data_IF_452730800377
#
_entry.id   IF_452730800377
#
_cell.length_a   1.000
_cell.length_b   1.000
_cell.length_c   1.000
_cell.angle_alpha   90.00
_cell.angle_beta   90.00
_cell.angle_gamma   90.00
#
_symmetry.space_group_name_H-M   'P 1'
#
loop_
_entity.id
_entity.type
_entity.pdbx_description
1 polymer ?
#
# COMPACT_ATOMS: atom_id res chain seq x y z
N UNK A 1 -5.51 4.93 -10.12
CA UNK A 1 -4.85 6.67 -10.01
C UNK A 1 -5.84 6.98 -10.98
N UNK A 2 -6.27 6.29 -12.42
CA UNK A 2 -6.49 7.31 -13.59
C UNK A 2 -7.73 8.03 -13.08
N UNK A 3 -8.67 7.93 -12.38
CA UNK A 3 -9.81 8.48 -12.45
C UNK A 3 -9.21 9.85 -11.20
N UNK A 4 -8.73 9.59 -10.68
CA UNK A 4 -8.14 10.51 -9.98
C UNK A 4 -7.48 12.16 -10.45
N UNK A 5 -6.69 11.24 -11.65
CA UNK A 5 -5.91 12.21 -12.29
C UNK A 5 -6.09 12.99 -13.64
N UNK A 6 -7.67 11.76 -14.15
CA UNK A 6 -8.55 12.40 -14.97
C UNK A 6 -9.43 13.65 -14.61
N UNK A 7 -10.05 13.59 -12.91
CA UNK A 7 -10.62 14.05 -12.67
C UNK A 7 -9.85 15.61 -12.15
N UNK A 8 -9.24 15.38 -11.93
CA UNK A 8 -7.77 16.35 -10.78
C UNK A 8 -6.97 16.73 -11.80
N UNK A 9 -6.49 17.99 -12.82
CA UNK A 9 -5.42 18.23 -13.36
C UNK A 9 -4.02 18.35 -12.54
N UNK A 10 -4.43 19.07 -11.46
CA UNK A 10 -3.70 19.05 -9.57
C UNK A 10 -3.27 17.68 -9.25
N UNK A 11 -3.55 16.31 -10.14
CA UNK A 11 -3.75 14.88 -8.39
C UNK A 11 -2.62 15.13 -7.85
N UNK A 12 -1.44 15.21 -8.50
CA UNK A 12 0.06 15.12 -7.99
C UNK A 12 0.17 16.04 -7.03
N UNK A 13 -0.08 16.93 -6.93
CA UNK A 13 -0.06 18.01 -5.59
C UNK A 13 -0.87 17.81 -4.67
N UNK A 14 -1.76 17.49 -5.10
CA UNK A 14 -3.28 16.94 -4.03
C UNK A 14 -2.63 15.47 -3.21
N UNK A 15 -2.05 14.67 -4.10
CA UNK A 15 -1.98 13.57 -3.03
C UNK A 15 -0.23 13.88 -2.43
N UNK A 16 0.54 14.89 -2.90
CA UNK A 16 2.03 14.95 -2.34
C UNK A 16 1.93 15.93 -1.04
N UNK A 17 0.24 16.56 -0.78
CA UNK A 17 0.15 17.56 0.08
C UNK A 17 -0.59 16.45 1.01
N UNK A 18 -1.08 15.38 1.18
CA UNK A 18 -1.69 15.07 1.80
C UNK A 18 -1.19 14.52 3.03
N UNK A 19 -1.52 14.72 4.29
CA UNK A 19 -1.00 14.45 5.35
C UNK A 19 -0.95 12.58 5.77
N UNK A 20 -1.89 12.39 5.64
CA UNK A 20 -2.00 11.09 5.48
C UNK A 20 -3.03 10.20 4.05
N UNK A 21 -2.42 8.93 4.00
CA UNK A 21 -3.14 8.45 2.42
C UNK A 21 -3.58 7.22 3.53
N UNK A 22 -4.62 6.72 2.62
CA UNK A 22 -5.20 5.29 3.64
C UNK A 22 -5.58 4.61 1.93
N UNK A 23 -4.77 3.43 1.39
CA UNK A 23 -5.06 2.53 0.40
C UNK A 23 -5.82 1.22 0.85
N UNK A 24 -7.34 1.32 -0.13
CA UNK A 24 -7.86 0.04 0.48
C UNK A 24 -7.94 -0.51 -1.03
N UNK A 25 -8.00 -2.01 -0.73
CA UNK A 25 -7.94 -2.80 -2.05
C UNK A 25 -7.25 -2.06 -3.32
N UNK A 26 -6.00 -2.41 -3.59
CA UNK A 26 -6.11 -1.72 -4.46
C UNK A 26 -5.90 -2.29 -5.55
N UNK A 27 -6.76 -2.40 -6.92
CA UNK A 27 -6.81 -3.30 -7.69
C UNK A 27 -6.00 -3.01 -9.47
N UNK A 28 -5.44 -1.84 -9.05
CA UNK A 28 -5.01 -0.90 -10.42
C UNK A 28 -3.14 -1.18 -10.03
N UNK A 29 -2.61 -1.66 -11.21
CA UNK A 29 -1.35 -1.35 -11.50
C UNK A 29 -0.66 -0.27 -11.08
N UNK A 30 -1.03 1.07 -11.66
CA UNK A 30 -0.14 2.42 -11.46
C UNK A 30 -0.49 2.40 -9.88
N UNK A 31 -1.35 2.67 -8.88
CA UNK A 31 -1.43 2.38 -8.00
C UNK A 31 -0.68 1.94 -7.26
N UNK A 32 -0.61 0.63 -7.56
CA UNK A 32 0.49 -0.10 -6.97
C UNK A 32 1.41 0.28 -7.14
N UNK A 33 2.45 0.25 -8.30
CA UNK A 33 3.68 0.58 -8.61
C UNK A 33 3.94 2.05 -7.82
N UNK A 34 3.21 2.61 -7.63
CA UNK A 34 3.25 4.62 -6.94
C UNK A 34 3.24 3.93 -5.30
N UNK A 35 2.71 3.58 -4.62
CA UNK A 35 2.64 2.76 -3.44
C UNK A 35 3.90 2.23 -3.23
N UNK A 36 4.73 0.89 -4.04
CA UNK A 36 5.70 0.16 -4.19
C UNK A 36 6.66 0.99 -3.69
N UNK A 37 7.41 2.13 -5.05
CA UNK A 37 7.82 3.64 -4.89
C UNK A 37 7.47 4.01 -4.05
N UNK A 38 6.72 4.54 -3.21
CA UNK A 38 6.64 5.15 -2.17
C UNK A 38 6.93 4.49 -0.18
N UNK A 39 6.25 3.66 -0.45
CA UNK A 39 7.20 2.49 0.62
C UNK A 39 8.32 2.89 1.19
N UNK A 40 9.18 2.24 -0.60
CA UNK A 40 10.46 2.22 -0.57
C UNK A 40 11.32 0.75 -0.68
N UNK A 41 12.36 0.51 -0.89
CA UNK A 41 13.01 -0.64 -1.34
C UNK A 41 13.86 -0.98 0.22
N UNK A 42 13.97 -2.36 1.11
CA UNK A 42 14.98 -2.71 1.59
C UNK A 42 16.34 -3.22 1.44
N UNK A 43 16.98 -3.16 1.45
CA UNK A 43 18.52 -3.47 1.32
C UNK A 43 18.09 -5.24 2.10
N UNK A 44 18.27 -5.91 1.42
CA UNK A 44 18.56 -7.70 1.79
C UNK A 44 19.71 -8.39 1.46
N UNK A 45 20.21 -9.02 2.30
CA UNK A 45 21.67 -9.30 1.80
C UNK A 45 21.33 -11.08 1.40
N UNK A 46 21.38 -11.35 0.17
CA UNK A 46 21.48 -12.94 -0.01
C UNK A 46 22.87 -13.34 0.07
N UNK A 47 22.05 -14.58 1.01
CA UNK A 47 23.80 -15.27 0.79
C UNK A 47 23.26 -16.80 -0.43
N UNK A 48 24.39 -16.83 -1.49
CA UNK A 48 23.90 -17.54 -2.12
C UNK A 48 25.02 -18.87 -2.04
N UNK A 49 24.86 -19.81 -1.28
CA UNK A 49 25.49 -21.12 -1.13
C UNK A 49 25.39 -22.15 -2.65
N UNK A 50 27.07 -22.29 -3.46
CA UNK A 50 26.84 -22.82 -4.33
C UNK A 50 27.87 -24.25 -4.17
N UNK A 51 27.36 -25.31 -4.51
CA UNK A 51 28.01 -26.59 -4.31
C UNK A 51 28.28 -27.00 -5.42
N UNK A 52 29.65 -27.33 -6.08
CA UNK A 52 29.90 -27.45 -7.49
C UNK A 52 29.88 -28.88 -7.07
N UNK A 53 29.48 -29.71 -7.74
CA UNK A 53 29.73 -31.38 -7.58
C UNK A 53 30.39 -31.55 -9.14
N UNK A 54 31.64 -31.53 -8.90
CA UNK A 54 32.70 -31.65 -9.94
C UNK A 54 32.75 -33.24 -9.90
N UNK A 55 32.71 -34.09 -11.05
CA UNK A 55 32.66 -35.24 -10.78
C UNK A 55 34.35 -35.65 -11.02
N UNK A 56 34.28 -36.55 -10.29
CA UNK A 56 36.11 -37.57 -10.32
C UNK A 56 37.03 -37.42 -9.24
N UNK A 57 36.56 -36.81 -8.62
CA UNK A 57 37.61 -36.98 -7.23
C UNK A 57 37.33 -36.89 -5.52
N UNK A 58 36.99 -37.59 -4.83
CA UNK A 58 36.40 -38.06 -3.48
C UNK A 58 36.40 -36.57 -2.47
N UNK A 59 37.84 -36.44 -2.95
CA UNK A 59 38.67 -35.43 -2.29
C UNK A 59 38.46 -34.40 -2.01
N UNK A 60 37.70 -33.74 -3.04
CA UNK A 60 37.93 -32.19 -3.46
C UNK A 60 36.20 -31.40 -3.61
N UNK A 61 35.69 -31.11 -2.45
CA UNK A 61 33.95 -30.74 -2.66
C UNK A 61 34.45 -29.31 -2.41
N UNK A 62 34.49 -28.38 -3.32
CA UNK A 62 34.97 -27.12 -3.57
C UNK A 62 33.13 -26.33 -3.12
N UNK A 63 33.11 -25.73 -1.59
CA UNK A 63 31.98 -25.09 -1.28
C UNK A 63 32.09 -23.43 -1.74
N UNK A 64 31.25 -23.01 -2.25
CA UNK A 64 31.53 -21.36 -2.86
C UNK A 64 30.02 -20.95 -2.06
N UNK A 65 30.42 -19.75 -0.71
CA UNK A 65 29.39 -19.01 -0.41
C UNK A 65 29.38 -17.75 -0.56
N UNK A 66 28.54 -17.26 -1.83
CA UNK A 66 28.71 -15.90 -2.00
C UNK A 66 27.59 -15.06 -1.46
N UNK A 67 28.25 -13.99 -0.96
CA UNK A 67 27.13 -12.79 -0.39
C UNK A 67 27.00 -12.03 -1.48
N UNK A 68 25.27 -12.07 -1.68
CA UNK A 68 25.00 -10.67 -2.65
C UNK A 68 24.12 -10.04 -1.86
N UNK A 69 24.51 -8.47 -2.17
CA UNK A 69 23.67 -7.43 -1.76
C UNK A 69 22.44 -7.18 -2.61
N UNK A 70 21.30 -7.17 -2.20
CA UNK A 70 19.90 -6.83 -3.54
C UNK A 70 19.23 -6.19 -2.76
N UNK A 71 19.18 -5.14 -3.46
CA UNK A 71 17.95 -4.33 -2.96
C UNK A 71 16.17 -5.19 -3.60
N UNK A 72 15.66 -5.05 -2.27
CA UNK A 72 14.35 -5.95 -2.98
C UNK A 72 13.34 -4.65 -2.45
N UNK A 73 11.88 -3.99 -3.12
CA UNK A 73 10.93 -3.77 -2.55
C UNK A 73 10.31 -4.17 -1.58
N UNK A 74 10.19 -3.57 -0.44
CA UNK A 74 9.71 -3.88 0.63
C UNK A 74 8.31 -4.58 0.49
N UNK A 75 7.33 -4.36 -0.78
CA UNK A 75 6.55 -4.54 -0.73
C UNK A 75 6.36 -4.60 -2.42
N UNK A 76 6.41 -5.62 -3.09
CA UNK A 76 6.33 -5.67 -4.97
C UNK A 76 4.80 -5.25 -5.23
N UNK A 77 4.67 -4.92 -6.33
CA UNK A 77 3.00 -3.82 -6.64
C UNK A 77 2.24 -5.29 -7.38
N UNK A 78 2.66 -6.24 -7.50
CA UNK A 78 2.26 -7.56 -7.43
C UNK A 78 1.86 -8.20 -6.10
N UNK A 79 2.65 -8.20 -5.08
CA UNK A 79 1.85 -8.63 -3.61
C UNK A 79 1.31 -7.27 -3.20
N UNK A 80 0.85 -6.20 -3.34
CA UNK A 80 0.35 -5.10 -3.15
C UNK A 80 -0.92 -5.42 -3.72
N UNK A 81 -1.26 -5.68 -5.16
CA UNK A 81 -2.98 -6.21 -5.61
C UNK A 81 -3.20 -7.42 -5.01
N UNK A 82 -2.42 -8.52 -4.72
CA UNK A 82 -2.79 -9.70 -3.88
C UNK A 82 -3.06 -9.33 -2.63
N UNK A 83 -3.27 -8.06 -1.83
CA UNK A 83 -3.42 -7.99 -0.47
C UNK A 83 -4.89 -8.43 -0.33
N UNK A 84 -5.20 -8.81 1.02
CA UNK A 84 -6.56 -9.27 1.23
C UNK A 84 -7.23 -8.30 1.12
N UNK A 85 -8.50 -8.16 0.83
CA UNK A 85 -9.43 -6.88 1.25
C UNK A 85 -9.76 -6.44 2.98
N UNK A 86 -9.54 -7.05 3.67
CA UNK A 86 -9.58 -7.15 4.85
C UNK A 86 -8.53 -6.29 5.86
N UNK A 87 -6.81 -5.87 4.46
CA UNK A 87 -5.78 -5.20 5.20
C UNK A 87 -6.26 -3.93 4.33
N UNK A 88 -5.09 -2.74 4.72
CA UNK A 88 -5.18 -1.78 4.15
C UNK A 88 -3.60 -1.20 4.33
N UNK A 89 -3.38 -0.16 3.80
CA UNK A 89 -1.61 0.51 3.32
C UNK A 89 -2.45 2.05 4.21
N UNK A 90 -1.35 2.13 4.81
CA UNK A 90 -1.15 3.68 6.18
C UNK A 90 -0.22 4.23 5.63
N UNK A 91 -0.29 5.41 4.71
CA UNK A 91 0.76 6.09 4.85
C UNK A 91 0.87 7.75 5.50
N UNK A 92 1.53 8.01 6.29
CA UNK A 92 1.86 9.49 6.87
C UNK A 92 3.03 10.26 6.65
N UNK A 93 2.74 11.36 6.29
CA UNK A 93 3.55 12.21 6.25
C UNK A 93 3.75 13.13 7.20
N UNK A 94 4.91 12.29 8.69
CA UNK A 94 4.95 13.00 9.81
C UNK A 94 6.47 12.25 10.07
N UNK A 95 6.68 12.71 11.51
CA UNK A 95 7.54 12.50 12.51
C UNK A 95 6.66 11.15 13.48
N UNK A 96 5.46 11.50 13.59
CA UNK A 96 4.89 10.60 14.65
C UNK A 96 4.51 9.09 13.84
N UNK A 97 5.01 8.72 12.75
CA UNK A 97 4.90 7.51 12.15
C UNK A 97 5.96 7.64 10.67
N UNK A 98 7.15 7.05 11.36
CA UNK A 98 7.77 6.95 10.57
C UNK A 98 8.28 5.91 9.44
N UNK A 99 7.14 4.67 9.18
CA UNK A 99 7.21 3.64 8.46
C UNK A 99 5.92 3.41 7.84
N UNK A 100 5.62 3.04 6.66
CA UNK A 100 4.21 2.63 6.21
C UNK A 100 3.71 1.34 7.11
N UNK A 101 2.75 1.53 7.07
CA UNK A 101 1.46 1.04 8.27
C UNK A 101 0.74 -0.08 7.51
N UNK A 102 1.17 -1.52 7.97
CA UNK A 102 -0.07 -2.28 7.07
C UNK A 102 -0.99 -2.51 8.29
N UNK A 103 -2.34 -2.09 8.12
CA UNK A 103 -3.41 -1.87 8.82
C UNK A 103 -4.71 -2.73 8.48
N UNK A 104 -5.49 -3.32 9.11
CA UNK A 104 -6.59 -4.08 9.31
C UNK A 104 -8.08 -3.47 9.23
N UNK A 105 -8.54 -3.26 8.41
CA UNK A 105 -9.94 -3.10 7.98
C UNK A 105 -10.94 -3.15 9.19
N UNK A 106 -11.50 -2.27 9.53
CA UNK A 106 -12.35 -2.24 10.89
C UNK A 106 -13.74 -2.85 10.59
N UNK A 107 -14.86 -3.48 10.26
CA UNK A 107 -15.86 -3.70 10.01
C UNK A 107 -16.71 -3.12 11.05
N UNK A 108 -17.24 -1.93 11.15
CA UNK A 108 -17.76 -1.47 12.00
C UNK A 108 -19.50 -2.04 12.28
N UNK A 109 -20.07 -2.51 11.49
CA UNK A 109 -21.45 -3.28 11.00
C UNK A 109 -21.04 -4.66 11.97
N UNK A 110 -20.27 -5.39 12.45
CA UNK A 110 -19.21 -6.72 12.74
C UNK A 110 -20.10 -6.69 14.12
N UNK A 111 -20.83 -8.05 14.13
CA UNK A 111 -21.64 -8.08 15.55
C UNK A 111 -20.74 -8.18 16.77
N UNK A 112 -18.95 -8.58 16.16
CA UNK A 112 -18.35 -8.54 17.03
C UNK A 112 -17.71 -6.87 17.71
N UNK A 113 -18.07 -6.40 17.36
CA UNK A 113 -18.03 -4.90 17.55
C UNK A 113 -18.98 -4.08 17.82
N UNK A 114 -19.54 -4.52 19.28
CA UNK A 114 -21.23 -3.79 19.51
C UNK A 114 -20.86 -2.74 20.25
N UNK A 115 -19.59 -2.55 20.70
CA UNK A 115 -19.03 -1.06 21.71
C UNK A 115 -19.15 0.17 20.24
N UNK A 116 -19.43 0.12 18.93
CA UNK A 116 -19.79 0.73 17.71
C UNK A 116 -20.73 0.88 17.63
N UNK A 117 -22.00 0.02 17.79
CA UNK A 117 -23.38 0.10 17.94
C UNK A 117 -24.06 1.31 18.24
N UNK A 118 -24.91 2.16 17.47
CA UNK A 118 -25.34 3.23 18.00
C UNK A 118 -24.14 5.06 18.03
N UNK A 119 -23.34 4.56 17.95
CA UNK A 119 -22.14 5.84 18.30
C UNK A 119 -22.54 6.17 16.52
N UNK A 120 -22.11 5.65 15.80
CA UNK A 120 -21.77 6.16 14.62
C UNK A 120 -22.48 6.34 13.05
N UNK A 121 -23.68 5.61 13.82
CA UNK A 121 -24.95 5.21 13.09
C UNK A 121 -26.19 6.74 12.74
N UNK A 122 -25.75 7.93 13.16
CA UNK A 122 -26.15 8.77 13.16
C UNK A 122 -25.70 9.68 12.32
N UNK A 123 -26.05 10.07 10.89
CA UNK A 123 -25.69 11.26 10.03
C UNK A 123 -25.75 11.93 10.75
N UNK A 124 -25.29 13.49 10.63
CA UNK A 124 -25.92 14.76 11.47
C UNK A 124 -26.98 14.82 10.38
N UNK A 125 -28.09 15.34 11.43
CA UNK A 125 -29.66 16.01 11.02
C UNK A 125 -29.42 16.90 10.15
N UNK A 126 -29.58 16.86 8.88
CA UNK A 126 -29.81 17.77 8.26
C UNK A 126 -28.50 17.71 6.83
N UNK A 127 -27.79 16.76 6.43
CA UNK A 127 -27.49 16.23 5.13
C UNK A 127 -28.13 15.83 3.87
N UNK A 128 -29.69 15.66 4.44
CA UNK A 128 -30.25 14.97 3.33
C UNK A 128 -30.75 15.93 2.49
N UNK A 129 -30.59 17.02 2.18
CA UNK A 129 -30.92 18.10 0.90
C UNK A 129 -29.70 17.65 -0.08
N UNK A 130 -30.00 16.72 -1.00
CA UNK A 130 -29.16 17.28 -2.28
C UNK A 130 -28.99 18.60 -2.52
N UNK A 131 -27.74 19.17 -2.74
CA UNK A 131 -27.79 19.94 -3.13
C UNK A 131 -27.86 20.42 -4.35
N UNK A 132 -28.75 20.63 -5.45
CA UNK A 132 -28.68 20.03 -6.60
C UNK A 132 -27.82 20.88 -7.60
N UNK A 133 -27.19 20.53 -8.50
CA UNK A 133 -25.82 21.42 -8.96
C UNK A 133 -26.01 22.64 -9.27
N UNK A 134 -25.91 23.61 -8.87
CA UNK A 134 -26.35 25.10 -8.99
C UNK A 134 -25.47 25.29 -10.27
N UNK A 135 -26.33 25.53 -11.72
CA UNK A 135 -26.17 25.55 -13.07
C UNK A 135 -24.63 25.76 -13.37
N UNK A 136 -24.01 25.64 -13.99
CA UNK A 136 -22.92 26.01 -14.85
C UNK A 136 -23.99 27.29 -15.75
N UNK A 137 -23.46 28.48 -14.96
CA UNK A 137 -23.72 29.87 -15.71
C UNK A 137 -22.69 29.75 -16.93
N UNK A 138 -23.20 29.92 -17.92
CA UNK A 138 -23.05 30.12 -19.15
C UNK A 138 -23.17 31.66 -19.14
N UNK A 139 -21.54 31.99 -19.35
CA UNK A 139 -21.49 33.66 -19.91
C UNK A 139 -19.98 33.73 -20.30
#
# INVERSE_FOLDING_TARGET
MAQLRDLYRRAGSFLANATCKVFFNVADLDAARFLSETIGHTTSLTQNEGVSQANTDLLRQQHSVGHAEAGRPLLDPSEIIRLPGNRCLILYRGDVVRHPVLARKVNYRSWRHYYWWGRFDRWLPGSNNPIPPTGIHSE
#
